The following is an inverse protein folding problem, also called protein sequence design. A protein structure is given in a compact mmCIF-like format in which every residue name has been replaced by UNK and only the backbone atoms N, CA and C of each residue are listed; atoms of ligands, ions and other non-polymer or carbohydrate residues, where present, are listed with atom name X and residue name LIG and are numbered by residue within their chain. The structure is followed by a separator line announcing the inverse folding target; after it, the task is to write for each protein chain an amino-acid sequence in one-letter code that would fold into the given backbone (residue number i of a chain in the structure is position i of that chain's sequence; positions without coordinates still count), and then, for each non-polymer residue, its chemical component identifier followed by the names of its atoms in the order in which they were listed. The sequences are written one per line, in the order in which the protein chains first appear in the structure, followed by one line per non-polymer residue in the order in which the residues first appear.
data_IF_823975630806
#
_entry.id   IF_823975630806
#
_cell.length_a   1.000
_cell.length_b   1.000
_cell.length_c   1.000
_cell.angle_alpha   90.00
_cell.angle_beta   90.00
_cell.angle_gamma   90.00
#
_symmetry.space_group_name_H-M   'P 1'
#
loop_
_entity.id
_entity.type
_entity.pdbx_description
1 polymer ?
#
# COMPACT_ATOMS: atom_id res chain seq x y z
N UNK A 1 -13.32 0.84 -15.08
CA UNK A 1 -12.27 0.96 -13.75
C UNK A 1 -11.37 0.51 -14.86
N UNK A 2 -10.19 1.26 -15.25
CA UNK A 2 -9.10 1.07 -15.68
C UNK A 2 -7.70 0.81 -14.94
N UNK A 3 -7.32 -0.21 -14.68
CA UNK A 3 -6.51 -0.95 -13.71
C UNK A 3 -4.79 0.32 -14.09
N UNK A 4 -4.24 0.73 -13.72
CA UNK A 4 -2.92 1.58 -13.86
C UNK A 4 -2.32 0.41 -14.39
N UNK A 5 -2.08 0.88 -15.92
CA UNK A 5 -1.33 -0.21 -16.12
C UNK A 5 0.48 0.34 -16.68
N UNK A 6 0.90 1.32 -16.42
CA UNK A 6 2.16 2.12 -15.68
C UNK A 6 2.09 2.38 -14.46
N UNK A 7 3.35 2.72 -14.46
CA UNK A 7 3.81 3.00 -13.19
C UNK A 7 4.97 4.25 -13.27
N UNK A 8 4.98 5.30 -12.68
CA UNK A 8 6.00 6.43 -13.13
C UNK A 8 7.50 5.93 -12.92
N UNK A 9 8.29 6.31 -13.61
CA UNK A 9 9.61 6.16 -13.87
C UNK A 9 10.33 6.05 -13.06
N UNK A 10 10.35 6.60 -11.41
CA UNK A 10 10.90 5.97 -10.15
C UNK A 10 10.27 5.41 -9.01
N UNK A 11 8.89 4.74 -9.37
CA UNK A 11 8.36 4.09 -8.56
C UNK A 11 8.95 2.83 -7.98
N UNK A 12 8.94 2.80 -6.65
CA UNK A 12 9.76 1.79 -6.13
C UNK A 12 9.00 0.33 -6.29
N UNK A 13 10.05 -0.12 -6.99
CA UNK A 13 9.66 -1.74 -6.89
C UNK A 13 10.54 -3.21 -6.50
N UNK A 14 10.23 -3.84 -5.32
CA UNK A 14 10.80 -5.08 -4.62
C UNK A 14 10.27 -6.04 -5.50
N UNK A 15 11.16 -6.99 -5.73
CA UNK A 15 10.68 -8.42 -6.53
C UNK A 15 11.37 -9.68 -5.84
N UNK A 16 10.67 -10.54 -5.04
CA UNK A 16 11.45 -11.39 -4.72
C UNK A 16 10.88 -12.89 -5.37
N UNK A 17 11.51 -14.17 -5.74
CA UNK A 17 11.02 -15.19 -5.59
C UNK A 17 10.34 -16.10 -4.32
N UNK A 18 10.72 -15.39 -3.04
CA UNK A 18 10.61 -15.32 -1.82
C UNK A 18 9.53 -14.55 -0.84
N UNK A 19 8.36 -15.33 -0.06
CA UNK A 19 7.76 -14.39 0.25
C UNK A 19 8.60 -12.96 0.91
N UNK A 20 7.84 -11.86 0.61
CA UNK A 20 8.80 -10.79 1.30
C UNK A 20 8.47 -10.31 2.74
N UNK A 21 8.78 -10.03 3.84
CA UNK A 21 8.98 -9.87 5.06
C UNK A 21 7.84 -8.36 5.18
N UNK A 22 7.75 -8.15 6.40
CA UNK A 22 7.10 -6.98 6.77
C UNK A 22 7.86 -5.60 6.51
N UNK A 23 8.94 -5.97 7.01
CA UNK A 23 10.40 -4.98 6.74
C UNK A 23 10.34 -4.06 5.29
N UNK A 24 10.87 -5.23 4.59
CA UNK A 24 10.62 -5.16 3.36
C UNK A 24 9.58 -4.40 2.51
N UNK A 25 8.50 -4.83 2.78
CA UNK A 25 7.11 -4.35 2.26
C UNK A 25 6.93 -3.25 3.19
N UNK A 26 7.35 -2.69 4.20
CA UNK A 26 7.52 -1.09 4.78
C UNK A 26 7.85 -0.16 4.00
N UNK A 27 9.31 -0.84 3.90
CA UNK A 27 10.32 0.26 3.04
C UNK A 27 9.78 0.81 1.35
N UNK A 28 8.81 -0.32 0.85
CA UNK A 28 7.98 0.50 -0.53
C UNK A 28 6.99 1.01 -0.87
N UNK A 29 6.08 0.50 0.72
CA UNK A 29 4.74 0.68 0.48
C UNK A 29 4.69 0.97 1.82
N UNK A 30 5.05 1.92 2.73
CA UNK A 30 4.60 2.51 4.15
C UNK A 30 2.92 2.36 4.16
N UNK A 31 2.55 2.91 3.46
CA UNK A 31 0.90 3.29 3.68
C UNK A 31 0.05 2.15 3.75
N UNK A 32 0.48 0.49 3.60
CA UNK A 32 -0.36 -0.46 4.15
C UNK A 32 -0.52 -0.85 5.70
N UNK A 33 0.55 -0.06 5.97
CA UNK A 33 0.31 -0.31 7.56
C UNK A 33 0.18 0.50 8.20
N UNK A 34 -0.31 1.65 7.70
CA UNK A 34 -0.87 2.77 8.34
C UNK A 34 -1.80 2.52 9.24
N UNK A 35 -2.32 3.13 10.78
CA UNK A 35 -3.05 2.18 11.51
C UNK A 35 -4.98 3.64 11.14
N UNK A 36 -4.51 4.62 10.44
CA UNK A 36 -5.16 5.48 10.02
C UNK A 36 -5.31 6.45 9.16
N UNK A 37 -6.68 6.78 8.56
CA UNK A 37 -6.70 7.05 7.23
C UNK A 37 -5.73 8.43 7.07
N UNK A 38 -5.52 8.71 6.01
CA UNK A 38 -4.77 9.78 5.63
C UNK A 38 -5.69 11.17 5.86
N UNK A 39 -4.86 11.97 6.17
CA UNK A 39 -5.67 13.77 6.48
C UNK A 39 -5.90 14.18 5.07
N UNK A 40 -5.56 13.85 4.14
CA UNK A 40 -6.08 14.30 2.81
C UNK A 40 -7.50 13.67 2.29
N UNK A 41 -8.04 12.80 3.09
CA UNK A 41 -9.51 12.14 2.62
C UNK A 41 -9.98 12.65 3.48
N UNK A 42 -11.11 12.99 2.73
CA UNK A 42 -12.59 13.63 2.79
C UNK A 42 -13.07 13.02 3.82
N UNK A 43 -14.30 13.14 4.19
CA UNK A 43 -15.56 12.48 5.68
C UNK A 43 -15.98 11.58 5.20
N UNK A 44 -16.02 11.67 4.20
CA UNK A 44 -16.95 10.36 3.27
C UNK A 44 -15.97 9.55 3.45
N UNK A 45 -14.77 9.24 2.99
CA UNK A 45 -14.26 8.20 3.02
C UNK A 45 -13.99 7.48 4.40
N UNK A 46 -14.43 6.47 4.24
CA UNK A 46 -14.24 5.32 4.71
C UNK A 46 -13.20 4.49 5.13
N UNK A 47 -11.73 4.59 5.68
CA UNK A 47 -10.69 3.68 5.86
C UNK A 47 -10.66 2.24 6.77
N UNK A 48 -10.58 1.56 5.75
CA UNK A 48 -10.46 -0.06 5.81
C UNK A 48 -8.95 -0.26 5.65
N UNK A 49 -8.45 -0.86 7.26
CA UNK A 49 -7.24 -0.70 7.03
C UNK A 49 -6.36 -1.74 6.30
N UNK A 50 -5.72 -2.13 5.46
CA UNK A 50 -5.35 -2.99 4.95
C UNK A 50 -4.46 -4.51 5.59
N UNK A 51 -3.80 -4.18 6.39
CA UNK A 51 -3.61 -5.45 7.58
C UNK A 51 -5.11 -6.51 7.65
N UNK A 52 -6.32 -5.43 7.91
CA UNK A 52 -7.57 -6.72 8.45
C UNK A 52 -8.00 -6.94 7.18
N UNK A 53 -7.79 -6.68 5.76
CA UNK A 53 -8.02 -7.60 4.41
C UNK A 53 -7.13 -8.82 4.64
N UNK A 54 -5.72 -8.75 4.79
CA UNK A 54 -5.24 -9.99 4.49
C UNK A 54 -4.90 -11.02 5.21
N UNK A 55 -6.07 -10.95 6.40
CA UNK A 55 -6.11 -12.23 7.12
C UNK A 55 -7.12 -13.45 5.82
#
# INVERSE_FOLDING_TARGET
MKLASRFSYRSPVLRSDHPLSDDQIRTVAPSIFAETPHESRSQRYSYIPTAAVLT
#
